data_IF_931762968342
#
_entry.id   IF_931762968342
#
_cell.length_a   1.000
_cell.length_b   1.000
_cell.length_c   1.000
_cell.angle_alpha   90.00
_cell.angle_beta   90.00
_cell.angle_gamma   90.00
#
_symmetry.space_group_name_H-M   'P 1'
#
loop_
_entity.id
_entity.type
_entity.pdbx_description
1 polymer ?
#
# COMPACT_ATOMS: atom_id res chain seq x y z
N UNK A 1 -35.65 34.04 21.11
CA UNK A 1 -34.89 33.58 19.85
C UNK A 1 -34.35 31.64 20.28
N UNK A 2 -34.98 30.74 19.63
CA UNK A 2 -35.31 29.46 20.05
C UNK A 2 -33.41 29.26 19.72
N UNK A 3 -33.04 28.78 20.74
CA UNK A 3 -32.08 27.62 20.83
C UNK A 3 -32.38 26.41 19.53
N UNK A 4 -31.87 26.38 18.70
CA UNK A 4 -31.89 25.28 18.05
C UNK A 4 -30.80 24.44 18.40
N UNK A 5 -31.43 23.10 19.33
CA UNK A 5 -30.73 21.68 19.54
C UNK A 5 -30.63 21.36 18.08
N UNK A 6 -29.60 20.56 17.78
CA UNK A 6 -29.24 20.57 16.40
C UNK A 6 -29.64 18.87 16.71
N UNK A 7 -30.40 17.61 16.18
CA UNK A 7 -30.19 16.84 16.37
C UNK A 7 -29.40 15.93 15.87
N UNK A 8 -28.30 15.19 16.63
CA UNK A 8 -27.45 13.64 16.61
C UNK A 8 -28.34 13.38 15.33
N UNK A 9 -27.43 13.37 14.06
CA UNK A 9 -27.66 12.23 12.90
C UNK A 9 -27.27 10.93 12.86
N UNK A 10 -28.40 10.54 12.90
CA UNK A 10 -28.20 8.61 13.29
C UNK A 10 -27.90 8.12 11.39
N UNK A 11 -27.96 9.14 10.56
CA UNK A 11 -27.96 9.00 9.47
C UNK A 11 -26.14 9.40 8.73
N UNK A 12 -25.30 9.28 9.76
CA UNK A 12 -23.35 9.44 9.10
C UNK A 12 -22.79 8.02 9.39
N UNK A 13 -23.43 7.46 10.71
CA UNK A 13 -23.11 5.90 11.34
C UNK A 13 -23.11 5.10 10.24
N UNK A 14 -24.49 5.00 9.28
CA UNK A 14 -24.79 3.67 8.60
C UNK A 14 -24.04 3.76 7.35
N UNK A 15 -23.57 5.64 7.09
CA UNK A 15 -22.34 5.20 5.87
C UNK A 15 -21.11 5.42 5.81
N UNK A 16 -20.34 4.80 7.49
CA UNK A 16 -18.80 4.96 7.35
C UNK A 16 -19.07 3.67 7.46
N UNK A 17 -20.01 3.29 8.37
CA UNK A 17 -20.03 1.41 9.06
C UNK A 17 -19.69 1.63 10.77
N UNK A 18 -18.50 0.95 10.82
CA UNK A 18 -17.85 0.99 12.43
C UNK A 18 -17.06 2.42 12.73
N UNK A 19 -16.60 2.83 11.99
CA UNK A 19 -16.12 4.18 11.93
C UNK A 19 -16.76 5.43 12.90
N UNK A 20 -16.46 5.98 13.72
CA UNK A 20 -16.85 7.14 14.74
C UNK A 20 -16.20 8.60 14.79
N UNK A 21 -15.26 8.60 14.45
CA UNK A 21 -14.37 10.03 14.36
C UNK A 21 -13.27 9.55 13.35
N UNK A 22 -12.47 11.03 13.05
CA UNK A 22 -11.68 11.33 12.71
C UNK A 22 -10.75 11.39 13.97
N UNK A 23 -9.49 11.08 14.33
CA UNK A 23 -8.64 10.97 15.39
C UNK A 23 -7.09 11.77 15.30
N UNK A 24 -6.25 12.55 15.70
CA UNK A 24 -5.10 13.27 15.11
C UNK A 24 -4.17 12.10 15.88
N UNK A 25 -3.03 11.63 15.13
CA UNK A 25 -2.48 10.75 15.78
C UNK A 25 -1.22 11.39 16.73
N UNK A 26 -1.15 12.30 16.62
CA UNK A 26 -0.23 13.64 17.32
C UNK A 26 -0.88 13.85 18.77
N UNK A 27 -1.88 14.56 18.86
CA UNK A 27 -2.27 15.42 20.46
C UNK A 27 -4.12 14.17 20.41
N UNK A 28 -4.33 13.78 19.48
CA UNK A 28 -5.79 12.18 20.27
C UNK A 28 -6.74 13.43 20.01
N UNK A 29 -6.80 14.46 19.67
CA UNK A 29 -8.32 15.62 19.04
C UNK A 29 -8.74 14.86 18.33
N UNK A 30 -10.09 14.77 18.19
CA UNK A 30 -11.40 13.90 17.62
C UNK A 30 -12.44 15.42 16.75
N UNK A 31 -12.61 14.92 15.44
CA UNK A 31 -13.10 15.89 14.55
C UNK A 31 -14.49 14.19 14.17
N UNK A 32 -15.51 15.54 13.65
CA UNK A 32 -16.38 14.47 12.49
C UNK A 32 -15.77 13.62 11.36
N UNK A 33 -16.34 12.85 10.85
CA UNK A 33 -16.30 12.35 9.92
C UNK A 33 -15.94 13.13 8.71
N UNK A 34 -15.12 13.91 8.29
CA UNK A 34 -15.01 14.86 6.89
C UNK A 34 -14.24 14.33 6.16
N UNK A 35 -13.96 15.30 4.83
CA UNK A 35 -12.62 15.12 3.83
C UNK A 35 -11.55 15.92 4.34
N UNK A 36 -11.10 15.31 5.32
CA UNK A 36 -10.38 16.56 6.31
C UNK A 36 -9.01 15.74 6.73
N UNK A 37 -7.83 15.87 6.49
CA UNK A 37 -6.93 14.84 6.44
C UNK A 37 -5.23 15.76 7.29
N UNK A 38 -5.71 16.67 8.09
CA UNK A 38 -4.84 17.69 8.94
C UNK A 38 -6.00 17.73 10.55
N UNK A 39 -5.15 17.96 11.18
CA UNK A 39 -5.71 18.16 12.97
C UNK A 39 -5.55 19.73 12.50
N UNK A 40 -6.69 20.54 13.13
CA UNK A 40 -6.82 22.09 12.59
C UNK A 40 -6.07 22.72 14.20
N UNK A 41 -5.80 22.01 15.37
CA UNK A 41 -4.89 22.51 16.50
C UNK A 41 -3.15 22.38 15.69
N UNK A 42 -2.71 20.91 15.96
CA UNK A 42 -1.23 20.53 15.39
C UNK A 42 -1.02 20.12 14.40
N UNK A 43 -1.54 20.36 13.21
CA UNK A 43 -1.57 20.03 11.66
C UNK A 43 -0.49 18.51 11.54
N UNK A 44 -1.06 17.88 12.48
CA UNK A 44 -1.17 16.56 12.63
C UNK A 44 -1.69 15.61 12.04
N UNK A 45 -1.20 14.07 11.36
CA UNK A 45 -2.36 13.44 10.73
C UNK A 45 -3.36 12.77 11.45
N UNK A 46 -4.55 12.98 10.21
CA UNK A 46 -5.63 12.24 10.91
C UNK A 46 -6.18 10.83 10.44
N UNK A 47 -6.72 9.95 11.39
CA UNK A 47 -6.97 8.66 11.04
C UNK A 47 -8.01 8.36 11.52
N UNK A 48 -8.81 7.47 11.06
CA UNK A 48 -9.95 7.00 11.10
C UNK A 48 -10.05 6.39 12.84
N UNK A 49 -11.28 6.76 13.34
CA UNK A 49 -11.32 5.99 14.77
C UNK A 49 -12.75 5.34 14.81
N UNK A 50 -12.58 4.01 15.38
CA UNK A 50 -13.73 3.14 15.27
C UNK A 50 -14.08 2.42 16.48
N UNK A 51 -15.64 2.21 16.68
CA UNK A 51 -16.11 1.24 17.21
C UNK A 51 -16.11 -0.12 16.42
N UNK A 52 -15.60 -1.04 17.06
CA UNK A 52 -15.53 -1.92 16.01
C UNK A 52 -16.10 -3.31 17.15
N UNK A 53 -17.16 -4.44 16.04
CA UNK A 53 -17.63 -5.18 16.73
C UNK A 53 -17.37 -6.02 17.62
N UNK A 54 -17.19 -6.14 18.76
CA UNK A 54 -16.57 -7.14 19.98
C UNK A 54 -17.56 -8.13 20.36
N UNK A 55 -17.02 -8.56 21.23
CA UNK A 55 -17.88 -9.83 22.21
C UNK A 55 -18.39 -11.44 21.27
N UNK A 56 -17.91 -11.69 20.15
CA UNK A 56 -17.92 -12.51 19.31
C UNK A 56 -17.13 -12.99 18.44
N UNK A 57 -15.90 -13.48 18.08
CA UNK A 57 -14.77 -13.39 17.60
C UNK A 57 -15.33 -14.60 16.15
N UNK A 58 -15.90 -15.88 17.13
CA UNK A 58 -15.91 -16.46 16.12
C UNK A 58 -17.22 -16.31 15.15
N UNK A 59 -17.94 -15.85 15.45
CA UNK A 59 -19.12 -15.59 14.53
C UNK A 59 -18.63 -14.64 13.85
N UNK A 60 -17.64 -13.65 14.01
CA UNK A 60 -17.00 -12.30 13.25
C UNK A 60 -15.91 -13.37 11.95
N UNK A 61 -15.49 -14.03 12.25
CA UNK A 61 -14.44 -14.84 11.87
C UNK A 61 -15.51 -15.66 10.54
N UNK A 62 -16.47 -16.39 10.85
CA UNK A 62 -17.43 -16.70 9.91
C UNK A 62 -18.04 -15.92 9.46
N UNK A 63 -18.49 -14.80 9.36
CA UNK A 63 -18.90 -13.58 8.82
C UNK A 63 -18.22 -13.27 7.73
N UNK A 64 -16.77 -13.20 7.98
CA UNK A 64 -15.75 -12.45 7.26
C UNK A 64 -15.24 -13.91 6.15
N UNK A 65 -15.07 -15.08 6.50
CA UNK A 65 -14.90 -16.00 5.71
C UNK A 65 -15.91 -16.63 4.98
N UNK A 66 -17.38 -16.28 5.18
CA UNK A 66 -18.42 -15.96 3.73
C UNK A 66 -18.89 -15.09 2.85
N UNK A 67 -17.88 -14.19 3.38
CA UNK A 67 -17.56 -12.66 2.40
C UNK A 67 -16.93 -13.21 0.88
N UNK A 68 -17.53 -12.27 -0.13
CA UNK A 68 -16.63 -12.08 -1.20
C UNK A 68 -15.28 -12.73 -1.17
N UNK A 69 -14.77 -12.99 -1.96
CA UNK A 69 -13.01 -13.27 -2.14
C UNK A 69 -12.11 -11.84 -2.44
N UNK A 70 -12.78 -10.56 -1.70
CA UNK A 70 -11.92 -9.07 -2.04
C UNK A 70 -11.89 -8.73 -0.65
N UNK A 71 -11.43 -7.23 -0.53
CA UNK A 71 -11.40 -6.45 0.53
C UNK A 71 -12.91 -6.07 1.17
N UNK A 72 -14.00 -6.36 0.70
CA UNK A 72 -14.91 -6.30 1.15
C UNK A 72 -15.92 -7.13 2.52
N UNK A 73 -15.10 -8.54 2.03
CA UNK A 73 -15.29 -9.52 3.07
C UNK A 73 -15.47 -8.88 5.04
N UNK A 74 -14.25 -7.63 4.55
CA UNK A 74 -13.70 -6.95 6.08
C UNK A 74 -14.60 -5.51 6.34
N UNK A 75 -15.82 -5.57 5.28
CA UNK A 75 -16.70 -4.22 5.73
C UNK A 75 -16.80 -4.12 7.51
N UNK A 76 -17.39 -4.68 7.98
CA UNK A 76 -17.31 -4.55 9.48
C UNK A 76 -16.48 -3.86 10.27
N UNK A 77 -15.19 -3.67 9.62
CA UNK A 77 -13.89 -3.50 10.23
C UNK A 77 -13.24 -2.25 9.30
N UNK A 78 -14.16 -2.10 8.32
CA UNK A 78 -13.83 -0.60 7.61
C UNK A 78 -14.36 0.00 7.31
N UNK A 79 -14.07 1.49 7.23
CA UNK A 79 -15.03 2.82 7.31
C UNK A 79 -15.90 3.07 5.58
N UNK A 80 -16.46 2.09 5.43
CA UNK A 80 -17.78 1.51 4.65
C UNK A 80 -19.20 1.21 4.68
N UNK A 81 -19.90 1.84 4.20
CA UNK A 81 -21.46 1.23 4.39
C UNK A 81 -21.60 -0.42 4.78
N UNK A 82 -22.56 -1.10 5.21
CA UNK A 82 -22.65 -2.24 5.21
C UNK A 82 -22.60 -3.09 3.90
N UNK A 83 -23.49 -2.53 3.37
CA UNK A 83 -23.66 -2.92 1.60
C UNK A 83 -22.67 -2.21 0.30
N UNK A 84 -21.91 -2.54 0.92
CA UNK A 84 -20.34 -2.18 0.21
C UNK A 84 -20.28 -2.86 -0.92
N UNK A 85 -20.36 -4.42 -0.92
CA UNK A 85 -19.78 -5.38 -1.13
C UNK A 85 -21.21 -5.08 -2.83
N UNK A 86 -22.00 -5.00 -2.89
CA UNK A 86 -23.06 -4.79 -3.70
C UNK A 86 -23.10 -3.62 -4.80
N UNK A 87 -22.21 -2.42 -4.20
CA UNK A 87 -21.60 -1.53 -4.92
C UNK A 87 -20.78 -1.25 -5.98
N UNK A 88 -21.02 -0.44 -7.39
CA UNK A 88 -20.16 -0.70 -8.57
C UNK A 88 -18.87 -0.39 -8.14
N UNK A 89 -17.48 -1.72 -8.17
CA UNK A 89 -16.14 -1.60 -7.66
C UNK A 89 -15.40 -2.24 -8.70
N UNK A 90 -14.02 -2.30 -8.26
CA UNK A 90 -12.72 -2.82 -8.97
C UNK A 90 -13.27 -4.42 -8.09
N UNK A 91 -13.30 -4.70 -7.32
CA UNK A 91 -13.42 -5.46 -6.10
C UNK A 91 -11.94 -5.97 -5.76
N UNK A 92 -11.18 -5.47 -5.47
CA UNK A 92 -9.27 -5.44 -4.95
C UNK A 92 -9.49 -6.43 -3.81
N UNK A 93 -7.89 -7.19 -3.69
CA UNK A 93 -7.55 -7.99 -2.65
C UNK A 93 -8.24 -9.37 -2.77
N UNK A 94 -8.07 -9.83 -1.80
CA UNK A 94 -7.70 -11.14 -1.23
C UNK A 94 -6.46 -12.40 -2.26
N UNK A 95 -6.15 -11.12 -2.54
CA UNK A 95 -4.36 -11.81 -3.39
C UNK A 95 -3.78 -12.31 -2.66
N UNK A 96 -2.98 -13.46 -4.20
CA UNK A 96 -2.43 -14.72 -3.04
C UNK A 96 -1.19 -14.18 -1.95
N UNK A 97 -0.85 -15.39 -1.00
CA UNK A 97 -0.32 -15.54 0.24
C UNK A 97 0.38 -16.86 -0.36
N UNK A 98 1.65 -16.41 -1.12
CA UNK A 98 1.94 -17.69 -1.74
C UNK A 98 3.22 -18.00 -0.83
N UNK A 99 3.22 -19.77 -0.39
CA UNK A 99 4.41 -20.10 0.22
C UNK A 99 5.06 -20.23 -0.55
N UNK A 100 6.65 -19.52 -0.53
CA UNK A 100 7.76 -19.66 -1.04
C UNK A 100 8.83 -20.42 -0.72
N UNK A 101 9.03 -21.58 -0.77
CA UNK A 101 9.83 -22.75 -0.80
C UNK A 101 11.02 -22.46 -0.85
N UNK A 102 10.98 -22.14 -2.45
CA UNK A 102 12.25 -22.18 -3.14
C UNK A 102 13.18 -20.58 -2.94
N UNK A 103 12.64 -19.68 -2.53
CA UNK A 103 13.09 -18.35 -2.16
C UNK A 103 13.56 -18.93 -0.83
N UNK A 104 12.86 -19.47 -0.01
CA UNK A 104 13.37 -19.88 1.85
C UNK A 104 14.38 -20.47 1.25
N UNK A 105 14.50 -21.50 0.69
CA UNK A 105 15.62 -22.30 0.62
C UNK A 105 17.22 -21.68 -0.19
N UNK A 106 16.82 -20.18 -1.31
CA UNK A 106 17.86 -19.63 -1.39
C UNK A 106 18.32 -18.59 -0.55
N UNK A 107 17.42 -18.21 0.55
CA UNK A 107 17.99 -17.21 1.55
C UNK A 107 18.15 -17.94 2.93
N UNK A 108 17.99 -19.13 2.96
CA UNK A 108 18.36 -19.98 4.47
C UNK A 108 17.38 -19.76 5.16
N UNK A 109 16.11 -19.39 4.79
CA UNK A 109 14.86 -19.80 5.71
C UNK A 109 14.64 -20.95 6.44
N UNK A 110 14.59 -21.32 7.43
CA UNK A 110 14.25 -22.54 7.95
C UNK A 110 12.89 -23.02 8.42
N UNK A 111 12.26 -21.70 8.85
CA UNK A 111 10.99 -21.78 9.20
C UNK A 111 10.15 -21.29 7.95
N UNK A 112 8.95 -20.73 7.91
CA UNK A 112 8.08 -20.27 6.70
C UNK A 112 8.82 -18.93 5.84
N UNK A 113 8.58 -18.82 4.88
CA UNK A 113 8.43 -17.85 4.14
C UNK A 113 6.92 -17.76 3.08
N UNK A 114 6.64 -16.60 3.15
CA UNK A 114 5.21 -16.23 2.48
C UNK A 114 5.38 -14.92 1.85
N UNK A 115 5.18 -14.96 0.33
CA UNK A 115 5.07 -13.74 -0.33
C UNK A 115 3.92 -13.18 -0.66
N UNK A 116 3.09 -12.24 0.19
CA UNK A 116 1.97 -11.48 -0.22
C UNK A 116 1.97 -10.83 -1.27
N UNK A 117 1.66 -11.37 -2.39
CA UNK A 117 1.58 -10.83 -3.78
C UNK A 117 0.28 -10.12 -4.02
N UNK A 118 0.43 -8.75 -4.61
CA UNK A 118 -0.35 -7.71 -4.55
C UNK A 118 -0.68 -7.48 -6.42
N UNK A 119 0.62 -7.94 -7.02
CA UNK A 119 0.33 -8.18 -8.63
C UNK A 119 -0.81 -8.60 -9.21
N UNK A 120 -1.89 -9.18 -8.68
CA UNK A 120 -2.87 -9.83 -9.04
C UNK A 120 -4.28 -9.33 -8.91
N UNK A 121 -3.86 -7.96 -8.16
CA UNK A 121 -5.29 -6.48 -8.20
C UNK A 121 -5.34 -6.73 -9.51
N UNK A 122 -6.84 -6.17 -10.15
CA UNK A 122 -7.37 -5.21 -10.99
C UNK A 122 -6.42 -4.49 -12.11
N UNK A 123 -5.44 -3.48 -11.17
CA UNK A 123 -4.69 -2.60 -11.85
C UNK A 123 -3.16 -3.12 -11.69
N UNK A 124 -2.93 -4.29 -10.88
CA UNK A 124 -1.21 -4.49 -10.97
C UNK A 124 -0.85 -4.17 -10.14
N UNK A 125 -1.78 -4.04 -8.95
CA UNK A 125 -0.71 -3.14 -7.38
C UNK A 125 -1.39 -3.09 -6.42
N UNK A 126 -1.43 -2.83 -5.21
CA UNK A 126 -1.74 -2.67 -4.40
C UNK A 126 -2.82 -1.31 -4.02
N UNK A 127 -2.60 -0.70 -4.64
CA UNK A 127 -3.00 0.67 -4.97
C UNK A 127 -4.62 0.48 -5.12
N UNK A 128 -5.05 -0.51 -5.59
CA UNK A 128 -6.52 -0.52 -5.87
C UNK A 128 -6.99 -0.65 -4.26
N UNK A 129 -6.45 -1.41 -3.51
CA UNK A 129 -7.26 -1.69 -2.18
C UNK A 129 -7.43 -0.31 -1.30
N UNK A 130 -6.70 0.66 -1.40
CA UNK A 130 -6.40 2.12 -1.27
C UNK A 130 -7.43 2.76 -2.12
N UNK A 131 -7.48 2.94 -2.91
CA UNK A 131 -8.28 3.72 -3.40
C UNK A 131 -10.07 3.09 -4.04
N UNK A 132 -10.27 2.17 -3.49
CA UNK A 132 -11.65 1.35 -3.35
C UNK A 132 -12.45 1.77 -1.63
N UNK A 133 -11.11 2.14 -0.90
CA UNK A 133 -11.85 2.75 0.33
C UNK A 133 -11.92 3.85 -0.05
N UNK A 134 -11.12 4.92 -0.70
CA UNK A 134 -11.50 6.43 -1.36
C UNK A 134 -12.91 6.20 -1.60
N UNK A 135 -13.19 5.72 -2.54
CA UNK A 135 -13.92 5.72 -4.01
C UNK A 135 -15.14 5.67 -2.63
N UNK A 136 -15.22 4.92 -2.07
CA UNK A 136 -16.31 4.87 -0.97
C UNK A 136 -17.09 6.51 -0.46
N UNK A 137 -15.77 6.66 0.36
CA UNK A 137 -15.58 7.95 1.15
C UNK A 137 -15.99 8.98 0.20
N UNK A 138 -15.82 9.27 -0.96
CA UNK A 138 -16.22 10.28 -1.77
C UNK A 138 -18.00 10.26 -2.42
N UNK A 139 -17.66 8.53 -2.82
CA UNK A 139 -19.51 8.85 -2.64
C UNK A 139 -20.31 9.33 -1.74
N UNK A 140 -19.74 8.61 0.04
CA UNK A 140 -20.57 8.69 1.09
C UNK A 140 -20.45 11.13 1.23
N UNK A 141 -19.12 11.49 0.76
CA UNK A 141 -19.46 12.93 0.96
C UNK A 141 -20.08 13.29 -0.38
N UNK A 142 -20.80 12.88 -1.25
CA UNK A 142 -21.29 13.25 -2.51
C UNK A 142 -20.34 13.88 -3.60
N UNK A 143 -18.92 13.74 -3.61
CA UNK A 143 -17.65 13.97 -4.21
C UNK A 143 -18.29 13.72 -5.92
N UNK A 144 -18.20 14.16 -6.82
CA UNK A 144 -18.70 13.62 -8.42
C UNK A 144 -16.78 13.51 -9.27
N UNK A 145 -15.86 13.59 -9.17
CA UNK A 145 -14.97 13.91 -9.28
C UNK A 145 -13.94 13.40 -8.57
N UNK A 146 -12.95 11.78 -9.02
CA UNK A 146 -12.01 11.10 -8.38
C UNK A 146 -10.73 12.00 -8.57
N UNK A 147 -9.63 11.79 -7.70
CA UNK A 147 -8.28 12.53 -8.29
C UNK A 147 -7.49 12.13 -7.68
N UNK A 148 -5.91 12.55 -8.21
CA UNK A 148 -4.50 11.82 -7.39
C UNK A 148 -3.50 13.28 -7.52
N UNK A 149 -2.54 13.43 -7.36
CA UNK A 149 -1.08 13.66 -7.38
C UNK A 149 -0.59 12.33 -7.57
N UNK A 150 -0.18 11.89 -8.57
CA UNK A 150 0.62 10.33 -8.91
C UNK A 150 1.03 10.24 -10.16
N UNK A 151 2.12 10.07 -10.52
CA UNK A 151 2.83 9.95 -11.68
C UNK A 151 2.87 7.58 -12.05
N UNK A 152 2.34 7.02 -10.87
CA UNK A 152 2.39 5.13 -11.38
C UNK A 152 0.98 4.98 -11.03
N UNK A 153 1.21 3.86 -9.95
CA UNK A 153 1.03 2.86 -9.53
C UNK A 153 -0.54 3.43 -9.31
N UNK A 154 -0.92 4.62 -8.40
CA UNK A 154 -1.77 5.04 -7.72
C UNK A 154 -2.63 6.01 -8.88
N UNK A 155 -2.06 6.41 -10.07
CA UNK A 155 -2.82 6.94 -10.80
C UNK A 155 -3.70 6.17 -12.11
N UNK A 156 -3.08 4.80 -12.08
CA UNK A 156 -4.10 3.86 -12.70
C UNK A 156 -5.06 3.30 -12.04
N UNK A 157 -4.38 3.15 -10.88
CA UNK A 157 -6.13 2.87 -9.83
C UNK A 157 -7.13 3.71 -9.83
N UNK A 158 -6.61 4.97 -9.74
CA UNK A 158 -7.81 6.33 -9.54
C UNK A 158 -8.40 5.69 -10.82
N UNK A 159 -8.19 6.12 -11.85
CA UNK A 159 -8.50 6.21 -13.41
C UNK A 159 -9.44 4.68 -13.30
N UNK A 160 -9.27 3.55 -13.18
CA UNK A 160 -9.50 2.47 -13.44
C UNK A 160 -10.73 2.49 -12.31
N UNK A 161 -10.64 2.98 -11.32
CA UNK A 161 -11.70 3.11 -10.13
C UNK A 161 -12.86 4.24 -10.42
N UNK A 162 -12.00 4.70 -10.80
CA UNK A 162 -13.80 6.37 -11.21
C UNK A 162 -14.29 5.51 -12.86
N UNK A 163 -13.70 5.32 -13.41
CA UNK A 163 -14.39 4.51 -14.59
C UNK A 163 -15.23 3.37 -13.85
N UNK A 164 -15.12 2.79 -13.39
CA UNK A 164 -15.78 1.63 -12.85
C UNK A 164 -16.72 1.72 -12.32
N UNK A 165 -16.65 2.86 -10.85
CA UNK A 165 -17.48 3.47 -10.47
C UNK A 165 -18.18 4.25 -11.06
N UNK A 166 -18.84 5.25 -12.11
CA UNK A 166 -19.16 6.09 -12.70
C UNK A 166 -18.49 7.54 -11.86
N UNK A 167 -17.72 7.90 -11.23
CA UNK A 167 -17.19 9.38 -11.47
C UNK A 167 -16.02 9.93 -12.45
N UNK A 168 -16.11 11.05 -12.36
CA UNK A 168 -15.33 11.53 -13.51
C UNK A 168 -13.88 11.44 -12.56
N UNK A 169 -13.02 11.02 -12.98
CA UNK A 169 -11.30 10.84 -13.12
C UNK A 169 -10.93 12.05 -13.25
N UNK A 170 -9.62 12.93 -12.46
CA UNK A 170 -8.89 14.09 -13.03
C UNK A 170 -7.39 13.66 -12.57
N UNK A 171 -6.35 13.35 -13.24
CA UNK A 171 -4.95 12.88 -12.51
C UNK A 171 -4.18 13.72 -13.08
N UNK A 172 -3.24 14.26 -11.62
CA UNK A 172 -2.08 15.57 -12.22
C UNK A 172 -1.03 14.51 -11.99
N UNK A 173 0.24 15.21 -13.06
CA UNK A 173 1.46 14.61 -13.62
C UNK A 173 2.36 15.67 -13.84
N UNK A 174 3.78 15.41 -13.22
CA UNK A 174 4.66 16.49 -14.03
C UNK A 174 4.56 16.12 -15.25
N UNK A 175 4.95 16.66 -16.60
CA UNK A 175 4.75 16.79 -18.03
C UNK A 175 5.44 16.06 -18.75
N UNK A 176 6.90 15.58 -18.07
CA UNK A 176 7.75 15.14 -18.76
C UNK A 176 8.29 13.51 -17.99
N UNK A 177 7.00 12.64 -17.93
CA UNK A 177 7.08 11.34 -17.64
C UNK A 177 7.03 10.46 -18.75
N UNK A 178 7.56 9.17 -18.23
CA UNK A 178 7.95 7.80 -18.99
C UNK A 178 6.47 7.67 -19.80
N UNK A 179 6.40 7.92 -21.50
CA UNK A 179 5.51 7.17 -21.91
C UNK A 179 4.14 6.13 -21.40
N UNK A 180 4.73 5.21 -20.86
CA UNK A 180 4.42 3.87 -20.06
C UNK A 180 3.28 4.26 -19.43
N UNK A 181 3.57 5.22 -18.11
CA UNK A 181 3.39 5.62 -16.93
C UNK A 181 1.99 6.69 -17.62
N UNK A 182 2.49 7.29 -18.57
CA UNK A 182 1.22 8.42 -19.21
C UNK A 182 0.25 7.35 -19.73
N UNK A 183 0.63 6.61 -20.15
CA UNK A 183 -0.53 5.96 -21.00
C UNK A 183 -1.44 5.04 -20.24
N UNK A 184 -0.80 4.35 -19.13
CA UNK A 184 -1.25 3.81 -18.23
C UNK A 184 -2.01 4.37 -17.44
N UNK A 185 -1.89 5.89 -16.71
CA UNK A 185 -2.79 6.89 -16.59
C UNK A 185 -4.03 7.38 -17.17
N UNK A 186 -3.69 7.46 -18.50
CA UNK A 186 -4.54 7.96 -19.27
C UNK A 186 -5.81 7.02 -20.03
N UNK A 187 -5.66 5.34 -20.15
CA UNK A 187 -6.07 4.74 -21.10
C UNK A 187 -7.65 4.54 -20.07
N UNK A 188 -7.91 5.12 -19.04
CA UNK A 188 -9.03 4.79 -18.61
C UNK A 188 -9.88 5.86 -18.76
N UNK A 189 -9.78 6.94 -19.74
CA UNK A 189 -10.44 7.85 -20.13
C UNK A 189 -10.93 9.44 -19.37
N UNK A 190 -10.50 9.27 -18.35
CA UNK A 190 -10.28 10.49 -17.61
C UNK A 190 -9.32 11.54 -17.96
N UNK A 191 -9.39 13.19 -17.28
CA UNK A 191 -8.62 13.45 -17.79
C UNK A 191 -7.01 13.23 -17.20
N UNK A 192 -6.02 12.97 -17.97
CA UNK A 192 -4.67 13.18 -17.22
C UNK A 192 -4.24 14.83 -17.73
N UNK A 193 -3.29 15.69 -16.67
CA UNK A 193 -3.71 16.99 -16.59
C UNK A 193 -1.94 16.85 -16.29
N UNK A 194 -0.98 17.26 -17.44
CA UNK A 194 0.40 17.20 -17.38
C UNK A 194 1.28 18.67 -16.41
N UNK A 195 1.33 18.96 -15.44
CA UNK A 195 1.61 20.09 -14.73
C UNK A 195 3.37 20.46 -15.15
N UNK A 196 3.91 21.44 -16.00
CA UNK A 196 4.95 21.53 -15.77
C UNK A 196 5.70 22.09 -14.77
N UNK A 197 6.53 21.35 -14.07
CA UNK A 197 6.84 21.33 -12.80
C UNK A 197 6.77 19.98 -12.47
N UNK A 198 7.66 20.17 -10.87
CA UNK A 198 8.04 18.56 -10.23
C UNK A 198 7.03 17.92 -9.37
N UNK A 199 6.86 16.84 -8.54
CA UNK A 199 6.29 16.31 -8.02
C UNK A 199 5.74 17.34 -6.44
N UNK A 200 6.24 17.53 -6.52
CA UNK A 200 6.46 19.15 -5.35
C UNK A 200 5.49 20.06 -5.51
N UNK A 201 5.48 20.75 -7.21
CA UNK A 201 4.46 21.51 -7.40
C UNK A 201 3.35 21.07 -8.12
N UNK A 202 3.45 19.68 -8.11
CA UNK A 202 2.00 19.22 -8.80
C UNK A 202 1.06 18.84 -7.16
N UNK A 203 2.01 18.03 -6.30
CA UNK A 203 1.18 18.35 -5.01
C UNK A 203 0.78 19.64 -4.00
N UNK A 204 1.38 20.41 -4.26
CA UNK A 204 1.17 21.94 -4.20
C UNK A 204 -0.54 22.71 -4.74
N UNK A 205 0.06 22.18 -6.13
CA UNK A 205 -1.24 22.81 -6.97
C UNK A 205 -2.03 21.70 -6.55
N UNK A 206 -2.46 20.42 -6.83
CA UNK A 206 -3.59 20.14 -5.97
C UNK A 206 -3.83 20.11 -4.29
N UNK A 207 -2.80 20.80 -3.70
CA UNK A 207 -3.70 21.16 -2.76
C UNK A 207 -4.63 22.94 -2.13
N UNK A 208 -3.76 23.68 -3.65
CA UNK A 208 -4.53 24.93 -4.16
C UNK A 208 -5.75 24.33 -4.38
N UNK A 209 -6.22 23.71 -5.36
CA UNK A 209 -7.06 23.23 -5.85
C UNK A 209 -8.45 22.77 -4.97
N UNK A 210 -7.74 21.99 -3.85
CA UNK A 210 -8.81 21.69 -2.81
C UNK A 210 -9.46 22.74 -2.24
N UNK A 211 -8.38 23.83 -1.89
CA UNK A 211 -9.04 25.15 -1.53
C UNK A 211 -10.09 25.89 -2.28
N UNK A 212 -9.60 25.89 -3.48
CA UNK A 212 -10.53 26.78 -4.19
C UNK A 212 -11.79 26.58 -4.93
N UNK A 213 -12.96 27.14 -5.27
CA UNK A 213 -14.48 26.54 -5.80
C UNK A 213 -14.67 26.00 -7.22
N UNK A 214 -12.66 25.62 -8.15
CA UNK A 214 -12.68 24.62 -8.89
C UNK A 214 -12.76 23.38 -8.29
N UNK A 215 -12.11 22.68 -7.34
CA UNK A 215 -11.94 21.88 -6.95
C UNK A 215 -13.40 21.33 -5.76
N UNK A 216 -14.24 22.27 -6.03
CA UNK A 216 -15.63 21.73 -4.79
C UNK A 216 -16.18 20.20 -5.57
N UNK A 217 -16.26 19.61 -4.85
CA UNK A 217 -16.60 18.29 -5.33
C UNK A 217 -15.79 17.35 -5.35
N UNK A 218 -14.20 17.58 -5.48
CA UNK A 218 -13.10 16.72 -5.53
C UNK A 218 -12.91 15.76 -4.53
N UNK A 219 -12.55 14.62 -4.52
CA UNK A 219 -11.99 13.67 -3.68
C UNK A 219 -11.20 13.23 -4.18
N UNK A 220 -9.47 14.10 -3.47
CA UNK A 220 -8.58 13.67 -3.78
C UNK A 220 -7.95 12.39 -2.62
N UNK A 221 -7.37 10.98 -3.44
CA UNK A 221 -7.38 10.02 -2.32
C UNK A 221 -6.24 10.17 -2.07
N UNK A 222 -5.26 10.88 -2.07
CA UNK A 222 -3.85 10.72 -1.57
C UNK A 222 -3.78 12.27 -0.55
N UNK A 223 -5.11 13.25 -0.59
CA UNK A 223 -5.04 14.52 -0.22
C UNK A 223 -6.04 14.45 1.18
N UNK A 224 -7.24 15.26 0.83
CA UNK A 224 -8.31 15.25 1.54
C UNK A 224 -9.36 13.90 1.91
N UNK A 225 -8.77 13.05 0.84
CA UNK A 225 -9.29 11.25 1.52
C UNK A 225 -8.52 10.61 1.91
N UNK A 226 -7.67 11.03 2.43
CA UNK A 226 -6.24 10.30 2.95
C UNK A 226 -6.45 9.53 4.37
N UNK A 227 -7.25 10.00 5.01
CA UNK A 227 -7.17 9.07 6.46
C UNK A 227 -8.19 7.64 5.80
N UNK A 228 -8.94 8.02 5.09
CA UNK A 228 -10.02 6.41 4.78
C UNK A 228 -9.31 5.54 3.93
N UNK A 229 -8.72 6.66 2.74
CA UNK A 229 -7.38 5.82 1.98
C UNK A 229 -6.68 4.86 2.53
N UNK A 230 -5.66 5.46 4.14
CA UNK A 230 -4.89 4.50 4.36
C UNK A 230 -5.20 3.38 5.12
N UNK A 231 -6.94 3.15 5.45
CA UNK A 231 -7.63 2.15 5.59
C UNK A 231 -7.87 1.00 4.76
N UNK A 232 -7.55 1.07 3.47
CA UNK A 232 -7.48 0.15 2.62
C UNK A 232 -6.31 -0.70 2.44
N UNK A 233 -4.84 0.00 3.12
CA UNK A 233 -3.75 -1.18 3.46
C UNK A 233 -4.07 -1.55 4.71
N UNK A 234 -4.49 -1.30 5.79
CA UNK A 234 -4.56 -2.58 6.34
C UNK A 234 -5.23 -3.79 6.49
N UNK A 235 -6.49 -3.71 5.39
CA UNK A 235 -7.05 -5.23 5.01
C UNK A 235 -5.84 -6.08 4.40
N UNK A 236 -4.67 -5.54 4.29
CA UNK A 236 -3.08 -6.53 3.54
C UNK A 236 -3.25 -7.10 5.59
N UNK A 237 -3.00 -6.78 6.54
CA UNK A 237 -2.67 -7.76 7.91
C UNK A 237 -4.36 -8.71 7.77
N UNK A 238 -4.92 -8.30 7.75
CA UNK A 238 -6.10 -9.03 7.88
C UNK A 238 -6.43 -10.13 7.13
N UNK A 239 -5.85 -10.00 5.52
CA UNK A 239 -5.67 -10.90 4.84
C UNK A 239 -4.75 -11.73 5.14
N UNK A 240 -3.29 -11.32 5.37
CA UNK A 240 -2.35 -12.23 5.70
C UNK A 240 -3.09 -12.90 6.94
N UNK A 241 -3.15 -12.39 8.15
CA UNK A 241 -3.54 -13.37 9.14
C UNK A 241 -4.98 -14.14 8.75
N UNK A 242 -5.97 -13.84 8.33
CA UNK A 242 -6.94 -14.71 7.92
C UNK A 242 -6.68 -16.36 6.83
N UNK A 243 -5.24 -15.96 5.51
CA UNK A 243 -4.58 -16.66 5.16
C UNK A 243 -3.61 -17.62 5.82
N UNK A 244 -3.33 -17.24 6.99
CA UNK A 244 -2.38 -17.74 7.60
C UNK A 244 -3.10 -18.87 8.91
N UNK A 245 -4.50 -18.92 8.74
CA UNK A 245 -5.56 -20.14 9.86
C UNK A 245 -6.20 -18.73 10.57
N UNK A 246 -6.07 -17.59 10.74
CA UNK A 246 -6.37 -16.26 11.91
C UNK A 246 -5.36 -16.53 12.67
N UNK A 247 -3.96 -16.91 12.48
CA UNK A 247 -2.66 -16.70 13.13
C UNK A 247 -1.90 -15.41 12.49
N UNK A 248 -1.33 -14.50 13.50
CA UNK A 248 -0.51 -13.58 13.12
C UNK A 248 1.16 -14.05 12.49
N UNK A 249 1.60 -13.39 11.43
CA UNK A 249 2.83 -13.82 10.92
C UNK A 249 3.99 -13.07 12.28
N UNK A 250 5.01 -13.85 12.15
CA UNK A 250 6.11 -13.59 13.67
C UNK A 250 6.68 -12.77 12.79
N UNK A 251 7.01 -12.01 11.69
CA UNK A 251 7.80 -11.24 10.85
C UNK A 251 7.22 -11.28 9.98
N UNK A 252 7.23 -9.60 9.27
CA UNK A 252 6.80 -9.11 7.93
C UNK A 252 7.15 -8.08 7.33
N UNK A 253 8.01 -8.04 6.26
CA UNK A 253 8.58 -7.10 5.44
C UNK A 253 7.88 -6.08 4.79
N UNK A 254 7.90 -5.07 4.77
CA UNK A 254 6.97 -4.03 3.95
C UNK A 254 8.02 -2.99 3.70
N UNK A 255 7.23 -2.95 2.12
CA UNK A 255 8.13 -1.63 1.48
C UNK A 255 8.12 -0.29 2.29
N UNK A 256 8.64 1.04 2.09
CA UNK A 256 8.42 2.11 2.44
C UNK A 256 8.50 3.02 1.38
N UNK A 257 7.49 3.71 0.96
CA UNK A 257 7.71 4.84 0.43
C UNK A 257 7.32 6.53 1.10
N UNK A 258 6.26 6.44 1.54
CA UNK A 258 5.46 7.40 2.61
C UNK A 258 5.17 7.30 3.86
N UNK A 259 5.42 6.00 4.40
CA UNK A 259 5.44 5.00 5.23
C UNK A 259 3.86 4.71 5.60
N UNK A 260 2.90 4.78 4.81
CA UNK A 260 1.69 4.89 4.96
C UNK A 260 1.25 2.98 5.10
N UNK A 261 1.51 2.29 4.56
CA UNK A 261 1.45 0.78 4.56
C UNK A 261 1.50 0.27 5.69
N UNK A 262 2.90 1.08 6.27
CA UNK A 262 3.50 -0.17 7.31
C UNK A 262 2.94 -0.04 8.54
N UNK A 263 2.71 1.78 8.53
CA UNK A 263 1.54 1.90 9.62
C UNK A 263 -0.04 1.50 10.00
N UNK A 264 -0.31 0.96 8.58
CA UNK A 264 -1.32 0.69 8.48
C UNK A 264 -1.38 -0.72 8.48
N UNK A 265 -0.72 -1.65 8.28
CA UNK A 265 -0.41 -3.02 8.37
C UNK A 265 -0.14 -3.46 10.21
N UNK A 266 0.55 -2.35 10.96
CA UNK A 266 1.00 -2.47 12.59
C UNK A 266 -0.85 -2.27 12.77
N UNK A 267 -1.48 -1.28 12.57
CA UNK A 267 -2.86 -0.60 13.33
C UNK A 267 -3.74 -2.01 13.08
N UNK A 268 -3.96 -2.83 11.56
CA UNK A 268 -4.46 -3.87 11.41
C UNK A 268 -3.98 -4.96 12.56
N UNK A 269 -3.05 -5.23 12.62
CA UNK A 269 -2.49 -6.46 12.91
C UNK A 269 -3.05 -6.25 14.86
N UNK A 270 -3.01 -4.94 15.29
CA UNK A 270 -3.42 -4.79 16.73
C UNK A 270 -4.91 -4.78 16.65
N UNK A 271 -5.69 -4.10 15.81
CA UNK A 271 -7.12 -4.17 15.76
C UNK A 271 -8.11 -6.06 15.96
N UNK A 272 -7.03 -6.66 14.79
CA UNK A 272 -7.58 -8.32 15.18
C UNK A 272 -6.94 -8.69 16.41
N UNK A 273 -6.04 -8.43 17.28
CA UNK A 273 -5.71 -8.23 18.87
C UNK A 273 -6.47 -8.41 19.55
N UNK A 274 -6.84 -7.16 19.63
CA UNK A 274 -8.30 -6.33 20.52
C UNK A 274 -9.72 -6.74 19.76
N UNK A 275 -9.83 -7.73 18.73
CA UNK A 275 -11.12 -8.02 18.23
C UNK A 275 -11.14 -9.69 18.99
N UNK A 276 -9.80 -10.34 19.06
CA UNK A 276 -9.55 -11.47 19.86
C UNK A 276 -9.61 -12.67 18.31
N UNK A 277 -9.34 -11.51 16.86
CA UNK A 277 -9.66 -12.59 16.14
C UNK A 277 -8.56 -13.13 15.56
N UNK A 278 -6.91 -13.09 16.51
CA UNK A 278 -6.17 -13.71 16.61
C UNK A 278 -5.34 -13.25 17.89
N UNK A 279 -4.48 -14.69 18.25
CA UNK A 279 -3.91 -15.00 19.66
C UNK A 279 -3.11 -13.56 19.38
N UNK A 280 -2.96 -12.85 20.49
CA UNK A 280 -1.64 -11.61 21.37
C UNK A 280 -0.49 -12.32 21.27
N UNK A 281 0.21 -12.17 20.45
CA UNK A 281 2.31 -12.70 20.56
C UNK A 281 2.81 -11.68 19.78
N UNK A 282 3.80 -11.50 20.47
CA UNK A 282 5.16 -10.75 19.78
C UNK A 282 4.82 -10.99 18.44
N UNK A 283 5.22 -9.85 17.80
CA UNK A 283 5.60 -9.52 15.85
C UNK A 283 6.39 -8.56 15.54
N UNK A 284 7.16 -8.83 14.41
CA UNK A 284 8.08 -7.91 14.39
C UNK A 284 8.09 -7.31 12.77
N UNK A 285 8.17 -5.65 12.56
CA UNK A 285 7.44 -5.23 11.63
C UNK A 285 9.03 -4.74 10.85
N UNK A 286 9.58 -5.24 9.71
CA UNK A 286 10.82 -4.40 8.99
C UNK A 286 10.64 -3.49 8.08
N UNK A 287 11.28 -2.82 7.88
CA UNK A 287 10.81 -1.81 6.94
C UNK A 287 11.72 -1.66 5.88
N UNK A 288 11.59 -1.61 4.51
CA UNK A 288 12.69 -1.55 3.31
C UNK A 288 12.31 -0.39 2.01
N UNK A 289 13.44 -0.17 1.62
CA UNK A 289 13.82 1.11 1.08
C UNK A 289 14.61 0.70 -0.01
N UNK A 290 14.64 1.42 -1.01
CA UNK A 290 15.80 1.60 -2.25
C UNK A 290 17.03 2.57 -1.57
N UNK A 291 18.48 1.96 -1.36
CA UNK A 291 19.62 3.40 -1.16
C UNK A 291 19.09 4.98 -1.68
N UNK A 292 18.97 4.74 -2.70
CA UNK A 292 18.89 5.78 -3.72
C UNK A 292 17.59 6.80 -3.06
N UNK A 293 17.13 6.41 -1.88
CA UNK A 293 16.11 7.10 -1.93
C UNK A 293 15.55 6.63 -0.23
N UNK A 294 16.50 6.48 0.77
CA UNK A 294 16.13 5.61 2.38
C UNK A 294 16.55 6.39 3.26
N UNK A 295 15.42 7.67 3.04
CA UNK A 295 15.67 8.53 4.72
C UNK A 295 15.36 8.34 5.70
N UNK A 296 14.04 7.24 5.92
CA UNK A 296 13.89 6.15 6.87
C UNK A 296 14.71 5.19 7.84
N UNK A 297 15.49 4.74 6.47
CA UNK A 297 16.23 3.82 7.28
C UNK A 297 17.65 4.53 7.13
N UNK A 298 18.11 5.52 7.16
CA UNK A 298 19.62 6.46 7.27
C UNK A 298 18.54 6.75 8.83
N UNK A 299 17.64 6.84 8.90
CA UNK A 299 17.37 7.69 10.21
C UNK A 299 17.22 6.52 11.40
N UNK A 300 16.62 5.67 11.06
CA UNK A 300 16.73 4.40 11.76
C UNK A 300 18.18 3.94 12.45
N UNK A 301 19.01 4.10 11.46
CA UNK A 301 20.40 3.35 11.55
C UNK A 301 21.18 4.34 12.62
N UNK A 302 20.91 5.59 11.82
CA UNK A 302 21.10 6.73 13.09
C UNK A 302 21.26 6.80 14.72
N UNK A 303 20.11 5.89 14.50
CA UNK A 303 19.06 5.84 16.27
C UNK A 303 17.99 7.70 16.02
N UNK A 304 17.73 8.11 15.16
CA UNK A 304 17.31 9.49 14.80
C UNK A 304 15.82 9.12 15.22
N UNK A 305 15.06 10.03 16.17
CA UNK A 305 13.46 10.37 15.50
C UNK A 305 12.84 11.10 14.64
N UNK A 306 13.58 11.68 13.62
CA UNK A 306 13.13 12.67 12.86
C UNK A 306 14.07 12.18 11.38
N UNK A 307 13.25 12.25 10.59
CA UNK A 307 13.21 11.60 9.10
C UNK A 307 14.00 13.32 8.62
N UNK A 308 15.19 13.11 7.55
CA UNK A 308 15.60 13.93 7.24
C UNK A 308 14.96 13.87 5.48
N UNK A 309 14.56 14.46 5.59
CA UNK A 309 14.41 14.43 3.84
C UNK A 309 15.69 14.26 2.96
N UNK A 310 15.51 13.17 1.31
CA UNK A 310 16.61 13.34 0.86
C UNK A 310 15.93 13.80 -0.66
N UNK A 311 16.91 14.11 -1.51
CA UNK A 311 16.35 14.30 -2.84
C UNK A 311 16.43 12.45 -3.99
N UNK A 312 15.21 12.27 -3.98
CA UNK A 312 15.07 10.94 -4.51
C UNK A 312 16.34 10.42 -5.35
N UNK A 313 16.75 9.25 -6.13
CA UNK A 313 17.62 8.93 -6.95
C UNK A 313 17.65 7.27 -6.94
N UNK A 314 16.70 6.56 -7.25
CA UNK A 314 16.65 5.17 -7.27
C UNK A 314 15.33 4.92 -9.14
N UNK A 315 15.93 3.72 -9.05
CA UNK A 315 15.08 2.83 -10.09
C UNK A 315 13.79 2.90 -9.19
N UNK A 316 13.27 2.81 -8.25
CA UNK A 316 12.41 1.89 -7.46
C UNK A 316 11.75 3.40 -6.95
N UNK A 317 10.99 4.16 -8.28
CA UNK A 317 10.34 5.25 -8.50
C UNK A 317 8.74 5.13 -7.73
N UNK A 318 8.56 4.26 -7.73
CA UNK A 318 6.84 3.83 -6.57
C UNK A 318 7.42 4.27 -5.10
N UNK A 319 8.56 4.10 -4.69
CA UNK A 319 9.21 4.10 -3.07
C UNK A 319 10.02 5.56 -3.12
N UNK A 320 9.89 6.27 -4.02
CA UNK A 320 10.87 7.04 -4.28
C UNK A 320 10.19 8.64 -3.57
N UNK A 321 10.16 8.81 -2.05
CA UNK A 321 9.64 9.53 -1.84
C UNK A 321 10.51 9.79 -0.75
N UNK A 322 11.31 11.52 -0.73
CA UNK A 322 12.23 12.01 -0.09
C UNK A 322 11.68 12.57 1.03
N UNK A 323 10.42 12.46 1.40
CA UNK A 323 9.97 13.26 2.68
C UNK A 323 9.00 12.58 3.10
N UNK A 324 9.01 11.21 3.89
CA UNK A 324 8.25 10.39 3.86
C UNK A 324 6.94 10.84 5.15
N UNK A 325 5.80 11.16 4.88
CA UNK A 325 4.81 12.35 5.76
C UNK A 325 4.96 11.19 7.07
N UNK A 326 4.47 9.86 7.05
CA UNK A 326 4.66 8.83 7.93
C UNK A 326 5.73 8.17 8.61
N UNK A 327 6.78 8.83 8.28
CA UNK A 327 7.87 8.19 8.63
C UNK A 327 8.79 8.11 10.16
N UNK A 328 8.39 9.14 10.59
CA UNK A 328 8.38 8.76 12.56
C UNK A 328 7.94 7.71 13.41
N UNK A 329 6.67 7.25 12.44
CA UNK A 329 5.70 5.71 12.83
C UNK A 329 6.18 4.90 12.67
N UNK A 330 6.88 5.12 11.43
CA UNK A 330 7.53 4.09 11.29
C UNK A 330 8.85 3.07 11.72
N UNK A 331 9.80 4.56 12.37
CA UNK A 331 10.26 4.40 13.43
C UNK A 331 10.06 3.63 14.64
N UNK A 332 8.94 4.33 15.02
CA UNK A 332 8.41 4.03 16.48
C UNK A 332 7.91 2.85 16.28
N UNK A 333 6.98 2.05 15.10
CA UNK A 333 6.56 0.91 15.33
C UNK A 333 8.00 -0.48 14.64
N UNK A 334 9.17 0.12 14.32
CA UNK A 334 10.34 -0.77 14.05
C UNK A 334 10.91 -1.21 15.03
N UNK A 335 10.91 0.13 16.22
CA UNK A 335 11.71 -0.53 17.32
C UNK A 335 10.52 -0.93 18.22
N UNK A 336 9.65 -0.44 18.12
CA UNK A 336 8.71 -1.38 19.35
C UNK A 336 8.44 -2.73 19.27
N UNK A 337 8.23 -2.88 18.13
CA UNK A 337 8.39 -4.80 17.79
C UNK A 337 9.55 -5.21 17.69
N UNK A 338 10.65 -4.45 17.91
CA UNK A 338 11.96 -5.23 17.38
C UNK A 338 12.06 -5.55 15.87
N UNK A 339 11.92 -5.31 15.29
CA UNK A 339 12.13 -4.99 14.15
C UNK A 339 13.66 -4.04 13.53
N UNK A 340 13.78 -3.79 12.30
CA UNK A 340 14.42 -2.89 11.37
C UNK A 340 13.80 -2.39 10.53
N UNK A 341 14.55 -1.28 9.97
CA UNK A 341 14.61 -0.60 8.91
C UNK A 341 15.59 -0.64 8.00
N UNK A 342 15.80 -1.06 6.55
CA UNK A 342 16.97 -1.16 5.93
C UNK A 342 16.87 -0.80 4.70
N UNK A 343 17.75 -0.55 3.56
CA UNK A 343 18.16 -0.67 2.12
C UNK A 343 19.26 -1.16 1.78
N UNK A 344 18.73 -1.18 0.32
CA UNK A 344 19.58 -2.02 -0.89
C UNK A 344 19.56 -1.10 -1.70
N UNK A 345 20.94 -0.75 -2.80
CA UNK A 345 20.96 -0.37 -3.78
C UNK A 345 20.17 -1.22 -4.98
N UNK A 346 20.03 -0.32 -6.01
CA UNK A 346 19.14 -0.55 -7.58
C UNK A 346 19.67 -1.96 -8.03
N UNK A 347 21.09 -2.42 -8.02
CA UNK A 347 21.14 -3.63 -8.26
C UNK A 347 20.90 -4.72 -7.65
N UNK A 348 20.75 -4.53 -6.05
CA UNK A 348 20.27 -5.53 -5.68
C UNK A 348 19.02 -5.55 -5.35
N UNK A 349 18.02 -4.62 -5.49
CA UNK A 349 16.54 -4.49 -6.67
C UNK A 349 16.55 -5.21 -7.53
N UNK A 350 17.38 -5.44 -8.86
CA UNK A 350 17.52 -6.21 -9.65
C UNK A 350 17.83 -7.43 -9.77
N UNK A 351 18.44 -8.01 -8.85
CA UNK A 351 18.97 -9.22 -8.39
C UNK A 351 17.98 -9.74 -7.92
N UNK A 352 17.52 -9.13 -6.62
CA UNK A 352 15.90 -9.43 -6.24
C UNK A 352 14.65 -9.54 -6.62
N UNK A 353 14.43 -9.10 -7.92
CA UNK A 353 13.49 -9.20 -8.90
C UNK A 353 13.54 -10.31 -9.15
N UNK A 354 14.82 -10.82 -9.90
CA UNK A 354 15.52 -11.90 -10.38
C UNK A 354 14.88 -13.22 -9.76
N UNK A 355 15.75 -12.78 -8.40
CA UNK A 355 15.69 -14.01 -7.66
C UNK A 355 13.95 -14.61 -7.00
N UNK A 356 12.93 -14.05 -6.90
CA UNK A 356 11.82 -13.70 -6.58
C UNK A 356 11.06 -14.48 -8.19
N UNK A 357 11.47 -13.83 -9.11
CA UNK A 357 11.12 -14.70 -10.44
C UNK A 357 11.55 -16.06 -10.86
N UNK A 358 12.43 -16.24 -10.65
CA UNK A 358 13.38 -17.66 -10.45
C UNK A 358 12.87 -18.94 -10.01
N UNK A 359 12.57 -18.45 -8.57
CA UNK A 359 12.70 -19.35 -7.22
C UNK A 359 11.23 -19.29 -7.87
N UNK A 360 10.21 -18.15 -7.01
CA UNK A 360 8.47 -18.31 -7.37
C UNK A 360 7.71 -18.22 -8.26
N UNK A 361 8.31 -18.00 -9.47
CA UNK A 361 7.30 -17.40 -10.95
C UNK A 361 6.69 -16.01 -10.53
N UNK A 362 7.13 -15.45 -9.55
CA UNK A 362 6.46 -13.79 -9.38
C UNK A 362 7.66 -13.10 -9.95
N UNK A 363 7.27 -12.28 -10.82
CA UNK A 363 7.40 -11.20 -11.26
C UNK A 363 7.18 -9.64 -10.86
N UNK A 364 7.81 -9.30 -9.80
CA UNK A 364 7.81 -8.01 -9.16
C UNK A 364 8.16 -6.26 -10.01
N UNK A 365 7.34 -5.80 -9.35
CA UNK A 365 8.02 -4.58 -9.86
C UNK A 365 9.41 -4.45 -8.52
N UNK A 366 9.73 -3.20 -8.74
CA UNK A 366 10.92 -2.74 -8.09
C UNK A 366 10.42 -2.62 -6.53
N UNK A 367 9.67 -2.30 -6.11
CA UNK A 367 9.04 -2.54 -4.43
C UNK A 367 9.15 -3.79 -4.23
N UNK A 368 9.00 -4.45 -4.82
CA UNK A 368 8.97 -6.33 -4.79
C UNK A 368 10.63 -6.51 -4.28
N UNK A 369 11.25 -5.99 -5.72
CA UNK A 369 12.33 -6.25 -5.42
C UNK A 369 13.32 -5.46 -4.14
N UNK A 370 13.03 -4.38 -3.90
CA UNK A 370 13.42 -3.51 -2.50
C UNK A 370 12.81 -4.48 -1.28
N UNK A 371 11.65 -5.11 -1.25
CA UNK A 371 11.43 -5.92 0.01
C UNK A 371 12.28 -7.22 0.07
N UNK A 372 12.15 -8.19 -1.20
CA UNK A 372 13.26 -8.97 -0.99
C UNK A 372 14.71 -9.29 -1.19
N UNK A 373 15.32 -8.06 -1.54
CA UNK A 373 16.96 -7.62 -1.10
C UNK A 373 16.56 -7.23 0.26
N UNK A 374 15.94 -6.59 0.63
CA UNK A 374 15.64 -6.39 2.21
C UNK A 374 15.70 -7.05 3.06
N UNK A 375 15.04 -8.52 2.93
CA UNK A 375 15.11 -9.63 3.63
C UNK A 375 15.76 -10.30 3.13
N UNK A 376 16.82 -10.74 2.17
CA UNK A 376 18.18 -11.07 2.09
C UNK A 376 18.67 -10.61 2.96
N UNK A 377 19.34 -9.41 3.14
CA UNK A 377 20.06 -8.46 4.08
C UNK A 377 19.86 -8.76 5.56
N UNK A 378 18.49 -8.52 5.68
CA UNK A 378 18.15 -8.50 7.19
C UNK A 378 18.78 -10.15 7.84
N UNK A 379 18.87 -11.19 6.87
CA UNK A 379 18.90 -12.46 7.14
C UNK A 379 20.23 -12.91 7.66
N UNK A 380 21.21 -12.19 6.39
CA UNK A 380 22.72 -11.76 6.24
C UNK A 380 23.40 -11.44 7.84
N UNK A 381 22.45 -9.76 7.87
CA UNK A 381 23.01 -9.45 8.96
C UNK A 381 22.28 -10.09 10.86
N UNK A 382 21.76 -11.64 10.58
CA UNK A 382 21.40 -11.97 11.52
C UNK A 382 20.54 -10.70 12.51
N UNK A 383 19.34 -9.59 11.22
CA UNK A 383 18.63 -9.10 12.18
C UNK A 383 17.46 -9.81 12.11
N UNK A 384 16.72 -10.27 11.64
CA UNK A 384 15.69 -11.15 10.84
C UNK A 384 16.05 -12.86 11.35
N UNK A 385 15.12 -13.38 11.67
CA UNK A 385 14.84 -14.75 12.49
C UNK A 385 14.95 -15.62 11.12
N UNK A 386 15.51 -16.51 10.57
CA UNK A 386 15.10 -17.61 9.63
C UNK A 386 14.64 -18.56 10.11
N UNK A 387 14.37 -19.02 11.45
CA UNK A 387 13.24 -19.85 11.69
C UNK A 387 11.77 -20.12 11.78
N UNK A 388 11.75 -17.94 12.21
CA UNK A 388 9.78 -17.89 12.02
C UNK A 388 9.43 -17.95 10.73
N UNK A 389 7.96 -17.77 10.76
CA UNK A 389 7.54 -17.05 9.78
C UNK A 389 7.44 -16.25 9.19
N UNK A 390 7.74 -15.96 8.04
CA UNK A 390 7.95 -14.14 7.44
C UNK A 390 7.20 -14.06 6.79
N UNK A 391 6.76 -13.14 6.15
CA UNK A 391 5.67 -12.53 5.13
C UNK A 391 6.59 -11.54 4.84
N UNK A 392 6.67 -11.40 3.28
CA UNK A 392 7.37 -10.23 2.37
C UNK A 392 6.43 -9.66 1.43
N UNK A 393 6.34 -8.55 1.45
CA UNK A 393 4.98 -8.05 0.71
C UNK A 393 5.76 -7.76 -1.09
N UNK A 394 5.16 -8.08 -1.64
CA UNK A 394 5.16 -7.73 -3.66
C UNK A 394 3.71 -6.82 -3.72
N UNK A 395 4.18 -5.48 -3.55
CA UNK A 395 3.24 -4.58 -4.08
C UNK A 395 2.65 -4.36 -5.48
N UNK A 396 3.19 -4.93 -6.39
CA UNK A 396 2.97 -4.49 -7.74
C UNK A 396 3.26 -5.37 -8.75
N UNK A 397 2.84 -5.60 -9.87
CA UNK A 397 3.46 -6.92 -11.23
C UNK A 397 4.82 -5.88 -12.05
N UNK A 398 5.82 -6.54 -12.19
CA UNK A 398 6.84 -6.51 -13.25
C UNK A 398 6.61 -5.90 -14.67
N UNK A 399 5.56 -6.11 -15.10
CA UNK A 399 5.52 -5.66 -16.29
C UNK A 399 5.27 -4.02 -16.39
N UNK A 400 5.26 -3.78 -15.22
CA UNK A 400 5.05 -2.08 -14.58
C UNK A 400 6.67 -1.53 -15.20
N UNK A 401 7.81 -2.12 -14.65
CA UNK A 401 8.89 -1.31 -14.81
C UNK A 401 10.09 -2.55 -15.46
N UNK A 402 9.63 -2.60 -16.84
CA UNK A 402 10.67 -3.50 -17.31
C UNK A 402 12.00 -3.04 -17.80
N UNK A 403 11.97 -1.75 -17.85
CA UNK A 403 12.54 -0.81 -17.86
C UNK A 403 13.67 -1.23 -16.82
N UNK A 404 13.61 -1.10 -15.65
CA UNK A 404 14.60 -1.61 -14.55
C UNK A 404 15.73 -2.99 -14.59
N UNK A 405 14.79 -4.14 -15.55
CA UNK A 405 15.20 -5.82 -15.37
C UNK A 405 15.72 -5.12 -16.98
N UNK A 406 14.96 -4.72 -18.32
CA UNK A 406 15.53 -5.11 -19.57
C UNK A 406 17.14 -5.09 -20.09
N UNK A 407 17.86 -4.18 -19.58
CA UNK A 407 19.22 -3.74 -19.32
C UNK A 407 19.95 -5.25 -19.37
N UNK A 408 19.76 -6.60 -18.38
CA UNK A 408 20.39 -7.27 -18.03
C UNK A 408 19.26 -8.83 -18.35
N UNK A 409 18.33 -8.55 -19.05
CA UNK A 409 17.66 -9.64 -19.16
C UNK A 409 17.45 -9.44 -20.93
N UNK A 410 17.56 -10.71 -21.51
CA UNK A 410 17.43 -11.21 -22.56
C UNK A 410 17.23 -12.52 -23.03
N UNK A 411 17.46 -12.48 -24.32
CA UNK A 411 17.69 -14.52 -25.04
C UNK A 411 19.06 -14.62 -24.72
N UNK A 412 19.39 -15.82 -24.18
CA UNK A 412 21.10 -16.54 -23.74
C UNK A 412 21.56 -16.78 -24.92
N UNK A 413 20.79 -17.32 -26.27
CA UNK A 413 21.77 -17.52 -27.33
C UNK A 413 20.23 -17.05 -28.77
N UNK A 414 21.02 -16.46 -29.92
CA UNK A 414 20.26 -16.41 -31.19
C UNK A 414 21.01 -17.37 -32.07
N UNK A 415 19.46 -17.91 -32.34
CA UNK A 415 20.41 -19.42 -33.17
C UNK A 415 19.59 -20.05 -34.63
N UNK A 416 19.96 -20.37 -35.22
CA UNK A 416 19.08 -20.50 -36.67
C UNK A 416 18.44 -21.51 -36.19
N UNK A 417 17.34 -21.85 -37.05
CA UNK A 417 16.51 -23.08 -36.82
C UNK A 417 16.79 -24.12 -37.09
N UNK A 418 17.68 -25.12 -36.67
CA UNK A 418 18.17 -26.12 -36.76
C UNK A 418 18.93 -26.45 -35.71
N UNK A 419 18.42 -28.30 -35.43
CA UNK A 419 19.40 -28.97 -34.20
C UNK A 419 20.96 -28.63 -33.89
N UNK A 420 21.72 -28.88 -34.79
CA UNK A 420 23.14 -28.41 -35.01
C UNK A 420 23.57 -26.68 -34.58
N UNK A 421 22.62 -25.95 -34.55
CA UNK A 421 22.93 -24.44 -33.63
C UNK A 421 22.26 -24.79 -32.77
N UNK A 422 21.35 -25.08 -32.12
CA UNK A 422 20.98 -25.26 -30.63
C UNK A 422 22.31 -26.08 -30.41
N UNK A 423 22.69 -27.57 -30.79
CA UNK A 423 23.52 -27.89 -29.90
C UNK A 423 24.64 -26.64 -29.85
N UNK A 424 25.10 -26.51 -30.94
CA UNK A 424 26.16 -25.42 -30.41
C UNK A 424 26.39 -24.33 -29.83
N UNK A 425 25.17 -23.64 -29.44
CA UNK A 425 25.04 -22.99 -28.89
C UNK A 425 24.87 -23.01 -26.85
N UNK A 426 25.12 -24.94 -26.91
CA UNK A 426 25.63 -25.42 -25.19
C UNK A 426 23.79 -25.63 -24.68
N UNK A 427 23.03 -25.36 -25.39
CA UNK A 427 21.54 -25.65 -24.56
C UNK A 427 21.12 -27.16 -25.24
N UNK A 428 21.76 -27.84 -25.52
CA UNK A 428 21.19 -29.30 -25.41
C UNK A 428 21.45 -30.11 -24.26
#
# INVERSE_FOLDING_TARGET
>A
MAVQSVESSTTSAAAFGPAVALSCRECGERFDLGPIFACGSCFGPLEVAYELPGGDPEGLRKQIEAGPDNIWRYAPLLPVPADVAALPSLSPGFTQLVKADRLARELGVTGELHVKDDSGNPTHSFKDRVVAIAVQAARTFGFTTLSCSSTGNLAGAVGAAAARAGFRSCVFIPHDLEAGKVVMAAVYGGDLVGIEGNYDDVNRFCSELIGDPAGEGWGFVNVNLRPYYGEGSKTLAYEICEQLGWRLPDQIVVPIASGSQLTKIDKGLKELIELGLVEDKPYKIFGAQAEGCSPVSTAFKAGHDVVRPQKPNTIAKSLAIGNPADGPYVLDIARRTGGAVEDVTDEQVVDAIKLLARTEGIFAETAGGVTVGVTKKLIEDGLLDPSLTTVVLNTGDGLKTLDAVAPTTGPSAIIRPTLDSFREAGLA
#
